data_IF_396914488994
#
_entry.id   IF_396914488994
#
_cell.length_a   1.000
_cell.length_b   1.000
_cell.length_c   1.000
_cell.angle_alpha   90.00
_cell.angle_beta   90.00
_cell.angle_gamma   90.00
#
_symmetry.space_group_name_H-M   'P 1'
#
loop_
_entity.id
_entity.type
_entity.pdbx_description
1 polymer ?
#
# COMPACT_ATOMS: atom_id res chain seq x y z
N UNK A 1 50.95 8.50 32.28
CA UNK A 1 50.57 7.05 31.62
C UNK A 1 48.86 7.07 31.60
N UNK A 2 47.88 7.25 32.44
CA UNK A 2 46.85 6.90 33.10
C UNK A 2 45.70 8.26 32.73
N UNK A 3 46.37 9.55 32.38
CA UNK A 3 45.62 10.62 31.81
C UNK A 3 45.95 10.59 30.21
N UNK A 4 46.92 9.52 29.81
CA UNK A 4 47.36 10.14 28.41
C UNK A 4 46.31 9.22 27.65
N UNK A 5 46.18 8.18 28.22
CA UNK A 5 45.15 6.86 27.95
C UNK A 5 43.43 7.60 27.66
N UNK A 6 43.33 8.13 29.13
CA UNK A 6 41.44 8.79 29.31
C UNK A 6 41.65 9.75 27.62
N UNK A 7 42.50 10.71 27.85
CA UNK A 7 42.73 11.78 26.43
C UNK A 7 42.54 10.77 25.20
N UNK A 8 42.66 9.84 25.04
CA UNK A 8 42.64 8.95 23.55
C UNK A 8 41.44 8.45 23.35
N UNK A 9 40.88 8.09 24.42
CA UNK A 9 39.38 7.87 24.46
C UNK A 9 38.69 8.55 24.20
N UNK A 10 38.69 9.81 25.00
CA UNK A 10 37.73 10.82 24.43
C UNK A 10 37.99 11.47 23.12
N UNK A 11 39.17 11.06 22.44
CA UNK A 11 39.51 12.08 20.87
C UNK A 11 39.18 11.05 20.28
N UNK A 12 38.96 9.36 20.83
CA UNK A 12 38.60 8.26 19.66
C UNK A 12 37.03 7.85 19.85
N UNK A 13 36.38 8.67 20.76
CA UNK A 13 34.93 8.82 20.75
C UNK A 13 34.23 9.62 20.37
N UNK A 14 35.09 11.19 19.81
CA UNK A 14 34.60 12.42 18.97
C UNK A 14 34.51 11.84 17.60
N UNK A 15 35.54 11.08 17.24
CA UNK A 15 35.55 10.19 15.43
C UNK A 15 34.71 9.42 15.41
N UNK A 16 33.72 9.16 16.02
CA UNK A 16 32.17 8.07 15.81
C UNK A 16 31.23 8.54 15.43
N UNK A 17 30.83 9.55 15.43
CA UNK A 17 29.68 10.40 15.64
C UNK A 17 29.28 11.13 14.29
N UNK A 18 30.29 10.97 13.14
CA UNK A 18 30.30 11.26 11.85
C UNK A 18 29.69 10.31 10.73
N UNK A 19 29.01 9.67 11.02
CA UNK A 19 28.47 8.41 10.26
C UNK A 19 27.14 7.62 10.68
N UNK A 20 26.20 8.57 11.30
CA UNK A 20 25.01 7.70 11.14
C UNK A 20 24.09 8.74 10.42
N UNK A 21 24.40 7.95 8.70
CA UNK A 21 22.95 8.12 8.25
C UNK A 21 21.96 9.61 7.34
N UNK A 22 22.40 9.75 6.61
CA UNK A 22 21.32 10.72 5.80
C UNK A 22 19.95 10.14 6.42
N UNK A 23 19.19 10.60 7.30
CA UNK A 23 17.94 10.63 7.08
C UNK A 23 17.70 10.64 5.65
N UNK A 24 17.30 10.05 4.57
CA UNK A 24 16.44 10.22 3.72
C UNK A 24 14.95 10.52 3.98
N UNK A 25 15.14 11.37 4.35
CA UNK A 25 13.68 12.63 4.00
C UNK A 25 13.47 12.66 2.59
N UNK A 26 13.27 12.10 2.18
CA UNK A 26 12.19 11.99 0.69
C UNK A 26 10.89 12.59 1.77
N UNK A 27 11.09 14.27 0.86
CA UNK A 27 10.03 15.15 1.37
C UNK A 27 9.24 14.15 0.32
N UNK A 28 7.94 13.78 1.07
CA UNK A 28 6.85 13.21 -0.16
C UNK A 28 6.37 14.74 -1.10
N UNK A 29 6.84 14.46 -2.58
CA UNK A 29 6.66 15.82 -2.86
C UNK A 29 5.04 15.17 -3.20
N UNK A 30 4.31 15.75 -2.43
CA UNK A 30 2.70 16.39 -2.98
C UNK A 30 3.22 16.76 -4.21
N UNK A 31 2.92 15.70 -5.28
CA UNK A 31 2.74 16.34 -6.74
C UNK A 31 1.78 16.38 -6.70
N UNK A 32 0.69 17.76 -6.40
CA UNK A 32 0.03 18.73 -6.72
C UNK A 32 -0.84 18.21 -8.39
N UNK A 33 -1.28 16.83 -8.02
CA UNK A 33 -1.76 16.25 -9.57
C UNK A 33 -3.29 16.50 -9.37
N UNK A 34 -3.67 17.07 -10.32
CA UNK A 34 -4.74 17.47 -10.51
C UNK A 34 -6.20 16.46 -9.60
N UNK A 35 -6.50 16.86 -8.79
CA UNK A 35 -7.60 16.10 -8.27
C UNK A 35 -8.94 15.74 -9.30
N UNK A 36 -8.54 14.38 -10.05
CA UNK A 36 -9.88 14.10 -10.24
C UNK A 36 -10.72 13.47 -9.51
N UNK A 37 -11.91 14.12 -9.91
CA UNK A 37 -13.11 13.77 -9.39
C UNK A 37 -12.60 13.02 -8.26
N UNK A 38 -13.45 12.73 -6.62
CA UNK A 38 -12.92 12.29 -6.10
C UNK A 38 -13.23 10.78 -5.96
N UNK A 39 -12.92 9.76 -6.45
CA UNK A 39 -13.27 8.36 -6.71
C UNK A 39 -12.94 7.63 -5.49
N UNK A 40 -13.53 6.64 -5.00
CA UNK A 40 -13.51 6.26 -3.97
C UNK A 40 -12.74 5.16 -3.64
N UNK A 41 -11.59 5.19 -2.87
CA UNK A 41 -10.37 4.65 -2.45
C UNK A 41 -10.65 2.96 -3.12
N UNK A 42 -11.87 2.43 -3.04
CA UNK A 42 -12.06 1.04 -3.09
C UNK A 42 -12.20 1.01 -4.66
N UNK A 43 -13.21 1.60 -4.80
CA UNK A 43 -13.49 1.68 -6.30
C UNK A 43 -12.24 1.67 -7.20
N UNK A 44 -10.93 2.63 -7.33
CA UNK A 44 -9.53 2.52 -7.77
C UNK A 44 -8.72 1.34 -7.37
N UNK A 45 -9.29 0.87 -6.50
CA UNK A 45 -8.17 -0.30 -5.79
C UNK A 45 -9.08 -1.36 -7.27
N UNK A 46 -10.70 -1.50 -7.07
CA UNK A 46 -11.16 -2.59 -8.19
C UNK A 46 -10.51 -2.25 -9.59
N UNK A 47 -10.88 -1.18 -9.74
CA UNK A 47 -10.27 -0.60 -11.38
C UNK A 47 -8.95 -1.11 -11.50
N UNK A 48 -7.81 -0.98 -10.41
CA UNK A 48 -6.53 -1.92 -10.68
C UNK A 48 -6.18 -3.39 -10.70
N UNK A 49 -7.02 -3.82 -9.89
CA UNK A 49 -6.86 -5.51 -9.65
C UNK A 49 -7.56 -5.84 -10.62
N UNK A 50 -9.10 -5.47 -11.48
CA UNK A 50 -9.90 -6.05 -11.93
C UNK A 50 -9.76 -5.88 -12.90
N UNK A 51 -9.67 -5.32 -13.64
CA UNK A 51 -9.00 -4.79 -15.11
C UNK A 51 -8.33 -5.16 -16.38
N UNK A 52 -7.77 -6.07 -15.03
CA UNK A 52 -6.35 -6.72 -16.15
C UNK A 52 -6.40 -7.72 -17.17
N UNK A 53 -8.04 -8.98 -17.16
CA UNK A 53 -8.17 -9.49 -17.82
C UNK A 53 -9.42 -9.50 -18.62
N UNK A 54 -10.33 -8.16 -18.16
CA UNK A 54 -11.74 -8.56 -18.79
C UNK A 54 -12.36 -6.72 -18.21
N UNK A 55 -13.03 -6.11 -18.89
CA UNK A 55 -13.89 -4.63 -18.01
C UNK A 55 -14.60 -5.21 -16.76
N UNK A 56 -14.03 -3.62 -16.08
CA UNK A 56 -14.82 -3.55 -14.71
C UNK A 56 -16.04 -3.62 -14.80
N UNK A 57 -16.89 -3.19 -15.57
CA UNK A 57 -18.29 -2.98 -15.36
C UNK A 57 -19.14 -3.82 -15.17
N UNK A 58 -18.75 -5.46 -15.46
CA UNK A 58 -19.51 -6.41 -15.02
C UNK A 58 -19.85 -6.77 -13.12
N UNK A 59 -18.43 -6.16 -12.69
CA UNK A 59 -18.96 -5.68 -11.45
C UNK A 59 -19.99 -4.73 -10.67
N UNK A 60 -19.87 -3.75 -11.10
CA UNK A 60 -20.77 -2.60 -11.02
C UNK A 60 -22.42 -2.85 -11.67
N UNK A 61 -22.49 -3.82 -11.96
CA UNK A 61 -23.84 -5.03 -12.79
C UNK A 61 -24.06 -5.58 -11.83
N UNK A 62 -23.82 -6.56 -11.18
CA UNK A 62 -23.43 -7.46 -10.49
C UNK A 62 -24.30 -7.38 -8.81
N UNK A 63 -25.22 -8.02 -8.36
CA UNK A 63 -25.74 -7.90 -7.07
C UNK A 63 -25.53 -9.46 -6.34
N UNK A 64 -24.57 -9.21 -5.75
CA UNK A 64 -24.35 -10.77 -4.44
C UNK A 64 -24.44 -10.27 -3.63
N UNK A 65 -24.64 -11.04 -2.54
CA UNK A 65 -23.94 -11.40 -0.99
C UNK A 65 -22.18 -11.41 -0.54
N UNK A 66 -22.08 -11.20 0.44
CA UNK A 66 -20.62 -11.46 0.62
C UNK A 66 -20.14 -12.56 0.56
N UNK A 67 -21.10 -13.97 0.44
CA UNK A 67 -20.40 -14.67 -0.19
C UNK A 67 -20.13 -15.39 -1.33
N UNK A 68 -21.46 -14.81 -1.98
CA UNK A 68 -21.21 -14.82 -3.78
C UNK A 68 -19.83 -13.75 -4.33
N UNK A 69 -20.08 -13.02 -3.60
CA UNK A 69 -18.43 -12.03 -3.67
C UNK A 69 -17.63 -12.47 -3.46
N UNK A 70 -17.18 -13.22 -2.22
CA UNK A 70 -15.73 -14.02 -1.96
C UNK A 70 -15.69 -14.88 -3.12
N UNK A 71 -16.85 -15.69 -3.64
CA UNK A 71 -16.58 -17.08 -4.59
C UNK A 71 -15.90 -16.79 -5.99
N UNK A 72 -16.37 -15.13 -6.14
CA UNK A 72 -16.60 -14.41 -7.53
C UNK A 72 -14.69 -14.19 -7.68
N UNK A 73 -14.26 -13.43 -6.78
CA UNK A 73 -13.16 -12.74 -6.65
C UNK A 73 -12.30 -14.34 -6.45
N UNK A 74 -12.52 -15.28 -5.84
CA UNK A 74 -11.54 -16.62 -5.28
C UNK A 74 -11.59 -16.77 -7.01
N UNK A 75 -12.55 -17.10 -7.65
CA UNK A 75 -12.38 -17.93 -8.76
C UNK A 75 -11.61 -16.56 -9.94
N UNK A 76 -11.45 -15.43 -9.68
CA UNK A 76 -10.75 -14.86 -10.22
C UNK A 76 -9.06 -14.48 -9.87
N UNK A 77 -8.76 -14.93 -8.82
CA UNK A 77 -7.31 -15.32 -8.31
C UNK A 77 -7.37 -16.53 -8.44
N UNK A 78 -8.13 -17.69 -9.17
CA UNK A 78 -7.48 -18.82 -9.36
C UNK A 78 -7.65 -18.99 -10.79
N UNK A 79 -7.90 -18.03 -11.93
CA UNK A 79 -7.62 -17.71 -12.89
C UNK A 79 -6.51 -16.49 -13.12
N UNK A 80 -5.42 -16.16 -11.91
CA UNK A 80 -4.62 -15.16 -12.04
C UNK A 80 -4.36 -13.64 -11.53
N UNK A 81 -5.74 -13.54 -11.53
CA UNK A 81 -5.97 -11.71 -10.09
C UNK A 81 -5.25 -12.15 -9.55
N UNK A 82 -4.27 -10.83 -9.67
CA UNK A 82 -3.56 -10.38 -8.12
C UNK A 82 -3.83 -9.71 -6.95
N UNK A 83 -4.74 -10.18 -5.91
CA UNK A 83 -5.24 -9.56 -4.62
C UNK A 83 -4.68 -10.10 -3.33
N UNK A 84 -4.39 -9.05 -2.67
CA UNK A 84 -4.18 -9.64 -1.19
C UNK A 84 -5.91 -9.71 -0.57
N UNK A 85 -5.85 -10.76 0.61
CA UNK A 85 -6.98 -11.18 1.48
C UNK A 85 -7.42 -9.60 2.27
N UNK A 86 -6.59 -8.73 1.90
CA UNK A 86 -7.19 -7.57 2.92
C UNK A 86 -7.83 -6.80 1.44
N UNK A 87 -7.39 -6.61 0.63
CA UNK A 87 -7.76 -5.56 -0.60
C UNK A 87 -9.23 -6.38 -0.99
N UNK A 88 -9.23 -8.11 -1.11
CA UNK A 88 -10.35 -8.56 -1.27
C UNK A 88 -11.64 -8.22 -0.26
N UNK A 89 -11.41 -8.02 1.18
CA UNK A 89 -12.24 -8.21 2.26
C UNK A 89 -12.99 -6.78 1.96
N UNK A 90 -11.60 -5.58 1.50
CA UNK A 90 -11.92 -3.99 1.52
C UNK A 90 -12.80 -3.91 0.14
N UNK A 91 -12.95 -4.84 -0.69
CA UNK A 91 -13.30 -4.78 -2.05
C UNK A 91 -15.28 -5.43 -1.90
N UNK A 92 -15.25 -6.64 -1.09
CA UNK A 92 -16.36 -7.25 -1.08
C UNK A 92 -17.28 -6.41 -0.06
N UNK A 93 -16.55 -5.69 1.58
CA UNK A 93 -17.50 -4.84 2.02
C UNK A 93 -17.97 -3.39 1.73
N UNK A 94 -16.97 -3.14 0.35
CA UNK A 94 -17.55 -1.97 -0.37
C UNK A 94 -18.97 -2.34 -1.11
N UNK A 95 -18.97 -3.21 -1.90
CA UNK A 95 -19.75 -3.81 -2.90
C UNK A 95 -21.00 -4.05 -2.50
N UNK A 96 -21.08 -5.09 -1.30
CA UNK A 96 -22.54 -5.30 -0.59
C UNK A 96 -22.93 -4.26 0.02
N UNK A 97 -22.47 -2.94 0.54
CA UNK A 97 -22.65 -1.49 0.29
C UNK A 97 -23.01 -0.98 -0.20
N UNK A 98 -23.39 -0.72 -1.59
CA UNK A 98 -23.60 -0.03 -2.38
C UNK A 98 -25.46 -0.56 -2.90
N UNK A 99 -26.42 0.08 -3.11
CA UNK A 99 -27.52 0.12 -3.47
C UNK A 99 -28.13 -0.60 -4.12
#
# INVERSE_FOLDING_TARGET
MKKTLIFSILLMALLVVAISACSNTATPVSTDSPATPTEDPTQALIEERCSGCHNTSIIYNANYDESGWSDVIDHMIEKGAVLSEDEKAQIIEWLIAQP
#
